data_IF_274784235265
#
_entry.id   IF_274784235265
#
_cell.length_a   1.000
_cell.length_b   1.000
_cell.length_c   1.000
_cell.angle_alpha   90.00
_cell.angle_beta   90.00
_cell.angle_gamma   90.00
#
_symmetry.space_group_name_H-M   'P 1'
#
loop_
_entity.id
_entity.type
_entity.pdbx_description
1 polymer ?
#
# COMPACT_ATOMS: atom_id res chain seq x y z
N UNK A 1 -14.47 -13.21 -13.25
CA UNK A 1 -14.70 -11.90 -11.44
C UNK A 1 -13.83 -10.82 -11.98
N UNK A 2 -14.52 -9.53 -11.74
CA UNK A 2 -13.85 -8.43 -11.50
C UNK A 2 -13.53 -7.87 -10.19
N UNK A 3 -12.42 -6.97 -10.39
CA UNK A 3 -11.58 -6.54 -9.59
C UNK A 3 -11.92 -6.86 -7.87
N UNK A 4 -12.94 -6.12 -7.57
CA UNK A 4 -13.87 -6.13 -6.43
C UNK A 4 -14.41 -7.73 -5.76
N UNK A 5 -14.67 -8.49 -6.92
CA UNK A 5 -15.22 -9.57 -6.57
C UNK A 5 -14.21 -10.46 -5.72
N UNK A 6 -12.87 -10.14 -6.87
CA UNK A 6 -11.88 -11.09 -6.32
C UNK A 6 -11.29 -10.40 -4.79
N UNK A 7 -11.12 -9.21 -5.01
CA UNK A 7 -10.79 -8.88 -3.37
C UNK A 7 -11.95 -9.34 -2.11
N UNK A 8 -12.93 -9.07 -2.37
CA UNK A 8 -14.43 -9.22 -1.67
C UNK A 8 -14.04 -11.21 -0.84
N UNK A 9 -14.09 -12.16 -2.52
CA UNK A 9 -13.73 -13.81 -2.44
C UNK A 9 -12.49 -13.82 -1.41
N UNK A 10 -11.54 -12.94 -1.93
CA UNK A 10 -10.10 -13.38 -0.95
C UNK A 10 -10.57 -13.11 0.75
N UNK A 11 -10.76 -12.01 0.97
CA UNK A 11 -11.47 -11.59 2.72
C UNK A 11 -12.15 -12.96 2.97
N UNK A 12 -13.30 -13.35 2.34
CA UNK A 12 -14.42 -14.12 2.47
C UNK A 12 -13.63 -15.83 2.83
N UNK A 13 -12.71 -16.09 1.85
CA UNK A 13 -11.86 -17.20 1.87
C UNK A 13 -11.03 -17.54 2.70
N UNK A 14 -9.91 -15.91 3.12
CA UNK A 14 -8.74 -16.07 4.23
C UNK A 14 -9.34 -15.96 5.72
N UNK A 15 -10.24 -14.90 5.42
CA UNK A 15 -11.08 -14.18 6.84
C UNK A 15 -10.08 -12.86 6.78
N UNK A 16 -10.65 -11.72 7.70
CA UNK A 16 -10.07 -10.57 8.13
C UNK A 16 -8.86 -10.54 8.65
N UNK A 17 -9.12 -11.16 9.86
CA UNK A 17 -7.61 -11.04 10.16
C UNK A 17 -6.34 -11.72 9.76
N UNK A 18 -6.47 -12.26 8.68
CA UNK A 18 -5.26 -13.48 7.70
C UNK A 18 -5.05 -11.86 6.81
N UNK A 19 -6.48 -11.58 6.55
CA UNK A 19 -5.74 -10.56 5.95
C UNK A 19 -5.32 -8.76 5.89
N UNK A 20 -5.59 -8.44 7.53
CA UNK A 20 -5.24 -7.62 8.11
C UNK A 20 -3.57 -7.71 8.56
N UNK A 21 -3.02 -9.12 8.99
CA UNK A 21 -1.79 -9.53 8.83
C UNK A 21 -1.47 -9.69 7.51
N UNK A 22 -1.83 -10.15 6.23
CA UNK A 22 -1.14 -9.92 4.96
C UNK A 22 -1.12 -8.31 4.88
N UNK A 23 -1.68 -7.60 4.95
CA UNK A 23 -1.70 -6.12 5.37
C UNK A 23 -0.12 -5.61 5.64
N UNK A 24 -0.08 -6.02 7.02
CA UNK A 24 1.11 -5.54 7.68
C UNK A 24 2.34 -6.15 7.32
N UNK A 25 2.64 -7.18 6.61
CA UNK A 25 3.37 -7.88 5.77
C UNK A 25 4.31 -7.12 4.54
N UNK A 26 2.75 -7.13 3.39
CA UNK A 26 2.97 -5.82 2.64
C UNK A 26 3.51 -4.66 2.78
N UNK A 27 2.93 -3.76 3.74
CA UNK A 27 3.66 -2.80 4.64
C UNK A 27 4.99 -2.48 4.72
N UNK A 28 5.30 -4.21 5.18
CA UNK A 28 6.84 -4.14 5.86
C UNK A 28 7.50 -4.66 4.92
N UNK A 29 7.07 -4.92 3.64
CA UNK A 29 8.21 -5.28 2.57
C UNK A 29 8.18 -3.97 1.47
N UNK A 30 7.04 -3.21 1.76
CA UNK A 30 7.19 -1.55 0.96
C UNK A 30 8.49 -1.00 1.44
N UNK A 31 8.43 -0.90 2.96
CA UNK A 31 9.03 -0.10 4.03
C UNK A 31 10.98 -0.73 3.88
N UNK A 32 10.92 -2.17 3.34
CA UNK A 32 12.29 -2.85 3.16
C UNK A 32 12.67 -2.40 1.98
N UNK A 33 11.95 -2.08 0.57
CA UNK A 33 12.19 -1.79 -0.60
C UNK A 33 12.53 -0.65 -0.90
N UNK A 34 12.11 0.43 0.07
CA UNK A 34 12.71 2.04 0.16
C UNK A 34 13.78 2.11 1.02
N UNK A 35 14.15 0.97 1.56
CA UNK A 35 15.03 1.01 2.65
C UNK A 35 16.43 0.27 1.78
N UNK A 36 16.36 -0.69 0.49
CA UNK A 36 17.15 -1.00 -0.12
C UNK A 36 17.93 0.18 -1.15
N UNK A 37 16.69 0.58 -1.82
CA UNK A 37 16.84 1.62 -2.45
C UNK A 37 17.58 3.08 -1.43
N UNK A 38 17.64 3.73 -0.60
CA UNK A 38 18.08 4.31 0.05
C UNK A 38 20.00 3.99 0.39
N UNK A 39 20.55 2.85 0.41
CA UNK A 39 21.50 1.73 0.46
C UNK A 39 22.21 1.89 -0.89
N UNK A 40 21.35 1.54 -1.79
CA UNK A 40 22.09 1.56 -3.36
C UNK A 40 22.94 2.93 -4.09
N UNK A 41 24.12 1.85 -4.29
CA UNK A 41 25.44 2.80 -4.54
C UNK A 41 25.59 2.56 -6.39
N UNK A 42 24.58 1.82 -7.08
CA UNK A 42 25.11 2.19 -8.64
C UNK A 42 23.53 1.96 -9.23
N UNK A 43 23.84 2.37 -10.26
CA UNK A 43 22.59 3.13 -10.95
C UNK A 43 21.94 1.85 -11.42
N UNK A 44 22.58 0.43 -11.69
CA UNK A 44 21.84 -1.13 -12.06
C UNK A 44 20.94 -1.19 -10.87
N UNK A 45 21.99 -1.10 -9.82
CA UNK A 45 20.59 -1.24 -8.35
C UNK A 45 19.90 -0.38 -7.89
N UNK A 46 20.33 0.70 -8.30
CA UNK A 46 18.98 1.83 -7.73
C UNK A 46 17.83 1.51 -8.92
N UNK A 47 17.69 0.69 -10.19
CA UNK A 47 17.07 0.80 -10.91
C UNK A 47 15.99 -0.39 -10.61
N UNK A 48 16.93 -1.82 -10.39
CA UNK A 48 16.17 -2.91 -9.69
C UNK A 48 15.55 -2.77 -8.61
N UNK A 49 15.61 -1.22 -7.46
CA UNK A 49 14.96 -0.94 -6.60
C UNK A 49 13.87 -0.40 -6.80
N UNK A 50 13.94 0.34 -7.90
CA UNK A 50 12.48 1.43 -8.07
C UNK A 50 11.49 0.48 -8.66
N UNK A 51 11.98 -0.68 -9.31
CA UNK A 51 11.08 -2.35 -9.68
C UNK A 51 10.73 -2.32 -8.75
N UNK A 52 11.36 -3.14 -7.73
CA UNK A 52 10.75 -3.97 -6.27
C UNK A 52 9.95 -2.70 -5.77
N UNK A 53 10.01 -1.94 -5.96
CA UNK A 53 9.21 -0.81 -4.87
C UNK A 53 7.97 -0.40 -5.82
N UNK A 54 7.86 -0.32 -7.07
CA UNK A 54 6.60 -0.59 -7.71
C UNK A 54 6.05 -2.00 -7.58
N UNK A 55 6.58 -2.93 -7.49
CA UNK A 55 5.55 -4.11 -6.77
C UNK A 55 4.92 -4.13 -5.60
N UNK A 56 5.61 -3.63 -4.41
CA UNK A 56 5.42 -3.71 -3.39
C UNK A 56 4.12 -2.48 -3.22
N UNK A 57 4.58 -1.57 -3.97
CA UNK A 57 3.47 -0.34 -3.76
C UNK A 57 1.72 -1.02 -4.32
N UNK A 58 1.81 -2.01 -5.14
CA UNK A 58 0.84 -2.60 -6.15
C UNK A 58 0.79 -3.64 -4.98
N UNK A 59 0.80 -4.79 -4.32
CA UNK A 59 0.95 -5.19 -3.07
C UNK A 59 -0.09 -4.34 -2.22
N UNK A 60 0.92 -3.54 -1.60
CA UNK A 60 0.16 -2.19 -0.39
C UNK A 60 -1.40 -2.07 -0.45
N UNK A 61 -1.29 -1.62 -2.10
CA UNK A 61 -2.87 -0.73 -2.67
C UNK A 61 -3.83 -1.80 -3.00
N UNK A 62 -3.82 -3.27 -3.14
CA UNK A 62 -4.23 -4.53 -2.98
C UNK A 62 -4.92 -4.63 -1.95
N UNK A 63 -3.90 -4.69 -0.31
CA UNK A 63 -4.11 -4.64 0.81
C UNK A 63 -5.34 -3.67 1.29
N UNK A 64 -4.48 -2.67 1.53
CA UNK A 64 -5.62 -1.11 1.52
C UNK A 64 -6.80 -1.20 1.27
N UNK A 65 -7.08 -1.74 0.02
CA UNK A 65 -8.28 -1.56 -0.69
C UNK A 65 -9.35 -2.80 -0.11
N UNK A 66 -8.31 -3.88 0.47
CA UNK A 66 -9.50 -4.52 1.27
C UNK A 66 -9.66 -4.24 2.67
N UNK A 67 -8.97 -3.34 2.67
CA UNK A 67 -9.17 -2.74 4.27
C UNK A 67 -10.01 -1.55 4.45
N UNK A 68 -10.01 -1.23 3.23
CA UNK A 68 -11.31 -0.17 3.29
C UNK A 68 -12.59 -1.17 2.88
N UNK A 69 -12.80 -2.15 2.21
CA UNK A 69 -13.75 -3.34 2.19
C UNK A 69 -14.13 -3.55 3.63
N UNK A 70 -13.06 -3.66 4.25
CA UNK A 70 -13.49 -4.32 5.81
C UNK A 70 -13.97 -3.25 7.22
N UNK A 71 -13.16 -2.13 6.92
CA UNK A 71 -13.47 -0.70 7.56
C UNK A 71 -14.11 0.54 7.91
N UNK A 72 -14.32 0.12 5.63
CA UNK A 72 -15.37 0.98 5.06
C UNK A 72 -14.79 2.21 4.07
N UNK A 73 -15.39 2.96 3.55
CA UNK A 73 -14.14 4.57 2.70
C UNK A 73 -13.69 5.47 3.86
N UNK A 74 -13.01 5.86 3.04
CA UNK A 74 -11.67 6.60 3.66
C UNK A 74 -11.59 8.20 2.96
N UNK A 75 -12.31 8.28 1.51
CA UNK A 75 -12.79 9.67 1.22
C UNK A 75 -12.63 10.86 1.64
N UNK A 76 -13.41 10.86 2.93
CA UNK A 76 -13.66 11.79 3.75
C UNK A 76 -11.95 12.48 4.35
N UNK A 77 -11.60 11.41 5.18
CA UNK A 77 -10.18 11.27 5.89
C UNK A 77 -9.01 12.09 5.24
N UNK A 78 -9.31 11.43 3.61
CA UNK A 78 -8.13 11.46 2.83
C UNK A 78 -8.33 12.79 2.52
N UNK A 79 -9.76 13.52 2.14
CA UNK A 79 -9.81 14.69 1.47
C UNK A 79 -9.05 15.84 2.77
N UNK A 80 -9.67 15.78 4.10
CA UNK A 80 -9.05 16.37 5.23
C UNK A 80 -7.74 16.38 5.27
N UNK A 81 -7.08 15.48 5.38
CA UNK A 81 -5.53 15.04 5.51
C UNK A 81 -4.82 15.79 4.24
N UNK A 82 -4.95 15.66 3.34
CA UNK A 82 -4.48 16.34 1.54
C UNK A 82 -4.73 17.56 1.78
N UNK A 83 -6.23 18.31 2.39
CA UNK A 83 -6.19 19.83 2.53
C UNK A 83 -5.28 20.12 3.64
N UNK A 84 -4.96 19.37 4.54
CA UNK A 84 -4.01 19.69 6.04
C UNK A 84 -2.39 19.57 5.26
N UNK A 85 -2.07 19.15 4.65
CA UNK A 85 -0.82 18.96 3.74
C UNK A 85 -0.65 20.16 2.92
N UNK A 86 -1.46 20.30 1.74
CA UNK A 86 -1.45 21.96 1.45
C UNK A 86 -1.36 22.87 2.14
N UNK A 87 -2.25 23.48 3.33
CA UNK A 87 -1.74 24.06 4.19
C UNK A 87 -0.67 24.07 4.57
N UNK A 88 0.23 23.23 4.90
CA UNK A 88 1.84 23.53 5.26
C UNK A 88 2.61 23.71 4.15
N UNK A 89 2.35 23.86 3.29
CA UNK A 89 3.29 24.09 1.86
C UNK A 89 2.84 25.59 1.62
N UNK A 90 2.32 26.42 2.34
CA UNK A 90 1.70 27.96 1.88
C UNK A 90 1.97 28.98 2.88
N UNK A 91 2.83 27.70 4.02
CA UNK A 91 3.25 28.31 5.16
C UNK A 91 4.82 28.35 5.10
#
# INVERSE_FOLDING_TARGET
>A
MNRTEILQEAIKKYGVQSQCDMCIEEMSELTKALLKLRRASTQPEMQKCRENIREEIADVQIMIDQMRMVYGDTAEQETYKIQRLRKRMVL
#
